data_IF_150596656048
#
_entry.id   IF_150596656048
#
_cell.length_a   1.000
_cell.length_b   1.000
_cell.length_c   1.000
_cell.angle_alpha   90.00
_cell.angle_beta   90.00
_cell.angle_gamma   90.00
#
_symmetry.space_group_name_H-M   'P 1'
#
loop_
_entity.id
_entity.type
_entity.pdbx_description
1 polymer ?
#
# COMPACT_ATOMS: atom_id res chain seq x y z
N UNK A 1 -0.78 -27.52 14.55
CA UNK A 1 0.74 -27.08 14.07
C UNK A 1 0.26 -25.99 13.15
N UNK A 2 1.35 -24.71 13.39
CA UNK A 2 1.22 -23.43 12.94
C UNK A 2 2.36 -23.23 12.34
N UNK A 3 2.08 -23.42 10.89
CA UNK A 3 3.37 -23.41 10.27
C UNK A 3 3.80 -21.67 9.87
N UNK A 4 5.26 -21.19 9.96
CA UNK A 4 5.73 -20.02 9.56
C UNK A 4 6.48 -19.53 8.73
N UNK A 5 6.52 -18.70 7.96
CA UNK A 5 7.23 -18.29 7.26
C UNK A 5 8.11 -17.67 7.63
N UNK A 6 9.54 -17.71 7.21
CA UNK A 6 10.79 -17.13 8.07
C UNK A 6 11.76 -16.57 6.67
N UNK A 7 12.03 -15.58 6.42
CA UNK A 7 13.01 -15.00 5.48
C UNK A 7 13.91 -14.63 6.20
N UNK A 8 15.43 -14.03 5.34
CA UNK A 8 16.41 -13.13 5.78
C UNK A 8 15.64 -11.84 5.67
N UNK A 9 15.50 -10.90 6.21
CA UNK A 9 15.13 -9.38 5.98
C UNK A 9 16.18 -8.68 5.20
N UNK A 10 16.43 -8.86 3.59
CA UNK A 10 17.52 -8.25 3.49
C UNK A 10 16.81 -6.79 2.99
N UNK A 11 17.47 -6.19 3.44
CA UNK A 11 17.84 -4.51 3.16
C UNK A 11 17.44 -3.98 4.45
N UNK A 12 17.60 -3.05 5.17
CA UNK A 12 17.47 -1.78 6.28
C UNK A 12 17.19 -0.48 5.26
N UNK A 13 16.63 -0.60 3.80
CA UNK A 13 16.98 0.43 2.92
C UNK A 13 15.22 0.29 2.23
N UNK A 14 14.27 -0.61 2.85
CA UNK A 14 12.91 -0.43 2.17
C UNK A 14 12.15 0.97 2.79
N UNK A 15 11.93 1.49 1.72
CA UNK A 15 11.29 2.89 1.99
C UNK A 15 9.37 2.63 1.53
N UNK A 16 9.11 2.93 2.85
CA UNK A 16 7.72 2.21 3.11
C UNK A 16 7.19 4.24 2.69
N UNK A 17 6.31 3.60 1.64
CA UNK A 17 5.38 4.93 1.44
C UNK A 17 4.17 4.76 2.05
N UNK A 18 3.33 6.14 2.33
CA UNK A 18 1.87 6.18 2.84
C UNK A 18 1.22 7.19 2.34
N UNK A 19 -0.44 6.71 2.35
CA UNK A 19 -0.70 8.06 1.46
C UNK A 19 -2.68 7.45 1.61
N UNK A 20 -3.23 8.52 2.57
CA UNK A 20 -4.28 8.66 2.35
C UNK A 20 -5.15 8.72 1.26
N UNK A 21 -6.12 7.71 1.11
CA UNK A 21 -7.08 7.92 -0.08
C UNK A 21 -8.64 8.03 0.35
N UNK A 22 -9.47 8.63 -0.50
CA UNK A 22 -10.38 9.26 0.01
C UNK A 22 -12.05 8.33 -1.41
N UNK A 23 -12.15 7.58 -1.28
CA UNK A 23 -13.52 7.53 -2.05
C UNK A 23 -14.83 7.58 -1.58
N UNK A 24 -15.84 8.16 -2.15
CA UNK A 24 -16.79 8.96 -1.67
C UNK A 24 -18.33 8.09 -2.75
N UNK A 25 -19.46 8.61 -2.05
CA UNK A 25 -20.39 8.11 -2.40
C UNK A 25 -20.55 6.64 -3.26
N UNK A 26 -20.18 5.71 -2.18
CA UNK A 26 -19.71 3.95 -2.37
C UNK A 26 -18.76 4.31 -3.57
N UNK A 27 -18.29 4.76 -4.40
CA UNK A 27 -17.13 4.71 -5.37
C UNK A 27 -17.29 5.11 -6.16
N UNK A 28 -18.20 6.05 -6.79
CA UNK A 28 -18.58 6.45 -7.71
C UNK A 28 -17.67 7.75 -7.77
N UNK A 29 -17.19 8.02 -6.96
CA UNK A 29 -15.71 9.21 -7.18
C UNK A 29 -15.13 8.40 -6.43
N UNK A 30 -13.70 7.87 -7.71
CA UNK A 30 -12.68 6.88 -6.93
C UNK A 30 -11.51 7.90 -6.68
N UNK A 31 -10.67 7.48 -5.87
CA UNK A 31 -9.43 7.83 -5.50
C UNK A 31 -8.37 8.10 -7.19
N UNK A 32 -8.00 9.22 -7.23
CA UNK A 32 -6.70 9.58 -8.17
C UNK A 32 -5.62 8.27 -8.03
N UNK A 33 -5.52 8.06 -9.05
CA UNK A 33 -4.16 6.93 -9.23
C UNK A 33 -2.57 7.41 -8.38
N UNK A 34 -2.07 7.01 -7.32
CA UNK A 34 -0.75 7.46 -6.91
C UNK A 34 0.10 7.17 -7.72
N UNK A 35 1.01 8.16 -8.60
CA UNK A 35 2.55 7.56 -8.63
C UNK A 35 3.12 7.22 -7.47
N UNK A 36 3.53 5.73 -7.82
CA UNK A 36 3.95 5.40 -6.26
C UNK A 36 5.85 5.71 -6.31
N UNK A 37 6.22 6.34 -7.47
CA UNK A 37 7.62 7.70 -7.45
C UNK A 37 8.73 6.17 -7.03
N UNK A 38 8.54 4.62 -7.68
CA UNK A 38 9.83 3.67 -7.59
C UNK A 38 10.41 4.06 -8.85
N UNK A 39 11.70 4.09 -8.25
CA UNK A 39 13.03 3.84 -9.30
C UNK A 39 13.03 3.14 -10.25
N UNK A 40 12.74 1.59 -9.83
CA UNK A 40 12.51 0.40 -10.70
C UNK A 40 10.98 0.77 -11.52
N UNK A 41 10.17 1.42 -11.21
CA UNK A 41 8.71 1.14 -11.52
C UNK A 41 8.10 0.15 -11.06
N UNK A 42 8.69 -0.66 -10.15
CA UNK A 42 7.83 -2.07 -9.65
C UNK A 42 8.02 -1.96 -8.20
N UNK A 43 6.84 -2.34 -7.59
CA UNK A 43 6.37 -2.44 -6.23
C UNK A 43 6.40 -3.67 -5.86
N UNK A 44 6.72 -4.25 -4.24
CA UNK A 44 7.18 -5.28 -3.86
C UNK A 44 5.54 -5.51 -3.08
N UNK A 45 5.63 -4.58 -2.72
CA UNK A 45 4.70 -5.01 -1.52
C UNK A 45 3.35 -3.68 -1.36
N UNK A 46 2.21 -4.32 -1.57
CA UNK A 46 1.04 -3.15 -1.61
C UNK A 46 -0.16 -3.18 -0.24
N UNK A 47 0.04 -2.67 1.08
CA UNK A 47 -1.26 -3.13 2.38
C UNK A 47 -2.04 -2.38 2.47
N UNK A 48 -3.30 -2.39 2.26
CA UNK A 48 -4.73 -1.35 2.47
C UNK A 48 -5.14 -1.73 4.21
N UNK A 49 -4.61 -0.49 4.83
CA UNK A 49 -5.19 -0.28 6.42
C UNK A 49 -5.98 0.61 6.19
N UNK A 50 -6.91 0.25 7.53
CA UNK A 50 -8.23 1.14 7.86
C UNK A 50 -8.01 0.98 9.28
N UNK A 51 -8.32 2.36 10.34
CA UNK A 51 -8.30 2.07 11.45
C UNK A 51 -10.03 2.86 11.86
N UNK A 52 -10.19 2.90 13.71
CA UNK A 52 -11.25 2.64 14.17
C UNK A 52 -12.31 4.01 13.61
N UNK A 53 -11.17 5.32 13.58
CA UNK A 53 -11.61 6.28 13.14
C UNK A 53 -12.31 6.73 11.35
N UNK A 54 -11.44 6.01 10.86
CA UNK A 54 -11.64 6.32 9.60
C UNK A 54 -13.54 4.88 9.39
N UNK A 55 -13.36 3.80 10.42
CA UNK A 55 -14.75 3.16 10.14
C UNK A 55 -16.03 3.80 11.11
N UNK A 56 -15.56 4.62 11.91
CA UNK A 56 -16.56 5.30 12.54
C UNK A 56 -16.96 6.54 11.26
N UNK A 57 -16.52 7.19 10.56
CA UNK A 57 -16.71 8.44 9.87
C UNK A 57 -17.71 7.54 8.85
N UNK A 58 -16.87 6.77 8.48
CA UNK A 58 -17.68 5.75 7.20
C UNK A 58 -19.07 5.74 7.77
N UNK A 59 -19.09 4.81 9.15
CA UNK A 59 -20.37 4.34 9.21
C UNK A 59 -21.74 5.79 9.60
N UNK A 60 -20.89 7.24 10.32
CA UNK A 60 -21.58 8.17 10.64
C UNK A 60 -22.03 9.04 9.20
N UNK A 61 -21.49 8.62 7.82
CA UNK A 61 -21.53 8.97 6.44
C UNK A 61 -22.35 7.79 5.80
N UNK A 62 -22.95 6.90 6.79
CA UNK A 62 -23.43 5.72 5.92
C UNK A 62 -22.96 5.24 4.07
N UNK A 63 -22.01 5.04 4.98
CA UNK A 63 -20.40 4.82 3.70
C UNK A 63 -20.40 6.10 1.85
N UNK A 64 -21.03 7.13 2.31
CA UNK A 64 -20.62 8.29 1.57
C UNK A 64 -18.99 8.39 1.30
N UNK A 65 -18.83 8.74 2.52
CA UNK A 65 -17.10 8.85 2.42
C UNK A 65 -16.68 7.62 3.14
N UNK A 66 -15.55 6.81 2.72
CA UNK A 66 -14.29 6.16 2.73
C UNK A 66 -13.17 6.56 3.20
N UNK A 67 -12.22 6.67 3.79
CA UNK A 67 -11.13 6.82 3.96
C UNK A 67 -10.34 5.78 4.32
N UNK A 68 -9.17 5.42 3.33
CA UNK A 68 -8.16 4.20 3.62
C UNK A 68 -6.53 4.88 3.52
N UNK A 69 -6.39 4.25 4.07
CA UNK A 69 -4.66 4.16 4.22
C UNK A 69 -3.91 3.22 3.18
N UNK A 70 -3.25 3.52 2.10
CA UNK A 70 -2.46 2.61 1.33
C UNK A 70 -0.78 2.87 1.77
N UNK A 71 -0.38 1.72 2.34
CA UNK A 71 1.05 1.78 2.23
C UNK A 71 2.00 0.87 1.14
N UNK A 72 3.33 1.18 0.53
CA UNK A 72 3.50 -0.10 -0.54
C UNK A 72 4.89 0.55 -0.23
N UNK A 73 6.34 -0.52 -0.61
CA UNK A 73 6.70 -0.62 -1.22
C UNK A 73 7.92 -1.17 -2.03
N UNK A 74 8.58 -0.65 -2.83
CA UNK A 74 9.20 -0.41 -3.59
C UNK A 74 9.68 -1.74 -4.22
N UNK A 75 9.99 -2.17 -5.25
CA UNK A 75 10.94 -3.38 -5.60
C UNK A 75 12.23 -3.33 -5.62
N UNK A 76 12.98 -3.92 -4.98
CA UNK A 76 14.78 -3.56 -5.31
C UNK A 76 15.17 -3.61 -6.44
N UNK A 77 16.19 -3.11 -7.03
CA UNK A 77 16.69 -3.39 -8.29
C UNK A 77 17.05 -4.65 -8.77
N UNK A 78 16.51 -4.87 -9.83
CA UNK A 78 17.17 -6.38 -10.57
C UNK A 78 18.73 -6.25 -10.41
N UNK A 79 19.09 -7.21 -9.98
CA UNK A 79 20.35 -7.71 -9.45
C UNK A 79 21.03 -7.60 -11.50
N UNK A 80 21.54 -7.04 -12.19
CA UNK A 80 22.30 -7.26 -13.11
C UNK A 80 22.85 -8.73 -13.52
N UNK A 81 22.36 -9.06 -14.97
CA UNK A 81 23.07 -10.34 -15.25
C UNK A 81 24.03 -10.04 -15.57
N UNK A 82 25.15 -10.01 -14.44
CA UNK A 82 26.78 -10.19 -15.04
C UNK A 82 26.53 -11.59 -16.09
N UNK A 83 26.60 -11.19 -17.24
CA UNK A 83 26.99 -12.64 -17.98
C UNK A 83 28.51 -12.82 -17.97
N UNK A 84 28.13 -14.73 -17.56
CA UNK A 84 29.46 -15.23 -17.10
C UNK A 84 29.56 -16.15 -18.54
#
# INVERSE_FOLDING_TARGET
MTTKVVSIYDNDSVVKNTKTTWSFAWGLVSPKDIDADCETKRMSSATNSTNIGHILLSAITLGIVVPQTIEWECAPPDPGIEEL
#
